data_IF_955938517444
#
_entry.id   IF_955938517444
#
_cell.length_a   1.000
_cell.length_b   1.000
_cell.length_c   1.000
_cell.angle_alpha   90.00
_cell.angle_beta   90.00
_cell.angle_gamma   90.00
#
_symmetry.space_group_name_H-M   'P 1'
#
loop_
_entity.id
_entity.type
_entity.pdbx_description
1 polymer ?
#
# COMPACT_ATOMS: atom_id res chain seq x y z
N UNK A 1 -5.00 0.23 10.69
CA UNK A 1 -5.61 -0.09 9.51
C UNK A 1 -4.66 -1.18 8.17
N UNK A 2 -5.68 -1.79 8.00
CA UNK A 2 -4.73 -2.88 6.80
C UNK A 2 -4.80 -2.38 5.32
N UNK A 3 -4.22 -2.07 4.43
CA UNK A 3 -4.25 -1.88 3.67
C UNK A 3 -3.89 -2.84 2.58
N UNK A 4 -4.98 -3.93 1.82
CA UNK A 4 -4.56 -4.81 1.31
C UNK A 4 -5.21 -4.35 -0.16
N UNK A 5 -3.66 -4.70 -0.74
CA UNK A 5 -3.74 -4.10 -2.30
C UNK A 5 -3.61 -5.30 -3.10
N UNK A 6 -5.09 -5.82 -3.77
CA UNK A 6 -5.52 -7.42 -4.10
C UNK A 6 -4.92 -7.51 -5.30
N UNK A 7 -4.55 -6.55 -6.77
CA UNK A 7 -4.53 -6.83 -7.74
C UNK A 7 -3.39 -5.97 -8.62
N UNK A 8 -2.37 -5.51 -8.28
CA UNK A 8 -1.33 -5.03 -9.07
C UNK A 8 -0.56 -6.27 -9.49
N UNK A 9 -0.32 -6.30 -10.99
CA UNK A 9 0.20 -7.03 -12.22
C UNK A 9 1.75 -6.34 -12.02
N UNK A 10 2.13 -5.38 -11.39
CA UNK A 10 3.56 -5.30 -11.33
C UNK A 10 4.16 -4.42 -10.18
N UNK A 11 5.47 -4.53 -9.59
CA UNK A 11 5.81 -3.95 -8.29
C UNK A 11 5.81 -2.23 -8.95
N UNK A 12 6.19 -1.88 -10.24
CA UNK A 12 5.90 -0.35 -10.23
C UNK A 12 4.89 0.49 -9.66
N UNK A 13 3.27 -0.32 -10.32
CA UNK A 13 2.15 -0.09 -10.09
C UNK A 13 1.97 -0.12 -8.51
N UNK A 14 2.38 -1.46 -7.70
CA UNK A 14 2.33 -1.17 -6.24
C UNK A 14 2.59 -0.33 -5.59
N UNK A 15 3.38 -0.12 -5.91
CA UNK A 15 4.83 1.58 -5.65
C UNK A 15 3.59 2.62 -5.88
N UNK A 16 3.46 2.74 -6.68
CA UNK A 16 2.48 3.88 -6.99
C UNK A 16 0.97 4.25 -6.28
N UNK A 17 0.39 2.65 -6.35
CA UNK A 17 -0.72 3.17 -5.32
C UNK A 17 -0.56 3.47 -4.04
N UNK A 18 0.65 2.66 -3.69
CA UNK A 18 0.92 3.37 -2.10
C UNK A 18 1.13 4.77 -1.51
N UNK A 19 2.07 5.10 -2.97
CA UNK A 19 2.49 6.77 -3.27
C UNK A 19 1.20 7.12 -3.14
N UNK A 20 0.18 7.07 -4.07
CA UNK A 20 -0.85 7.65 -4.04
C UNK A 20 -1.69 7.96 -3.19
N UNK A 21 -1.85 6.73 -1.97
CA UNK A 21 -2.94 6.85 -0.93
C UNK A 21 -2.20 7.31 0.23
N UNK A 22 -0.75 7.11 0.23
CA UNK A 22 0.18 8.23 1.29
C UNK A 22 -0.05 9.42 0.90
N UNK A 23 -0.26 10.01 -0.45
CA UNK A 23 -0.13 11.52 -0.73
C UNK A 23 -2.13 12.00 -0.44
N UNK A 24 -3.13 11.45 -0.63
CA UNK A 24 -4.48 11.44 -0.20
C UNK A 24 -4.61 11.64 1.61
N UNK A 25 -3.74 10.44 1.94
CA UNK A 25 -4.38 10.84 3.44
C UNK A 25 -3.16 12.18 4.26
N UNK A 26 -2.17 12.02 3.74
CA UNK A 26 -1.18 13.62 4.34
C UNK A 26 -1.61 14.89 4.03
N UNK A 27 -2.89 15.10 3.01
CA UNK A 27 -3.43 16.09 2.37
C UNK A 27 -5.10 16.14 3.35
N UNK A 28 -5.41 15.07 4.13
CA UNK A 28 -7.00 15.38 4.61
C UNK A 28 -6.08 15.51 6.20
N UNK A 29 -5.29 16.34 6.65
CA UNK A 29 -4.65 16.28 7.95
C UNK A 29 -4.48 15.25 8.60
N UNK A 30 -3.69 14.36 7.99
CA UNK A 30 -3.42 13.61 9.11
C UNK A 30 -1.22 13.49 8.78
N UNK A 31 -0.74 13.30 9.96
CA UNK A 31 0.32 13.12 10.04
C UNK A 31 0.36 11.30 9.93
N UNK A 32 1.04 10.81 8.50
CA UNK A 32 1.30 9.35 8.73
C UNK A 32 2.81 8.86 9.16
N UNK A 33 3.22 7.65 9.92
CA UNK A 33 4.27 7.20 10.45
C UNK A 33 3.49 6.05 9.81
N UNK A 34 4.95 5.58 8.82
CA UNK A 34 4.86 4.17 7.96
C UNK A 34 5.85 3.34 9.65
N UNK A 35 5.07 2.23 10.08
CA UNK A 35 5.97 1.49 10.99
C UNK A 35 6.75 0.22 10.24
N UNK A 36 5.76 -0.67 9.53
CA UNK A 36 6.58 -1.09 8.80
C UNK A 36 5.59 -1.96 6.99
N UNK A 37 6.48 -2.53 6.44
CA UNK A 37 6.06 -2.99 5.08
C UNK A 37 6.73 -3.87 4.46
N UNK A 38 5.33 -5.04 3.96
CA UNK A 38 5.82 -6.42 3.88
C UNK A 38 5.29 -6.49 2.27
N UNK A 39 6.12 -6.77 1.73
CA UNK A 39 5.93 -7.10 0.35
C UNK A 39 5.55 -8.48 -0.29
N UNK A 40 4.34 -9.39 -1.06
CA UNK A 40 4.63 -10.54 -1.27
C UNK A 40 4.21 -10.84 -2.63
N UNK A 41 4.77 -11.51 -3.32
CA UNK A 41 4.43 -11.72 -4.75
C UNK A 41 3.65 -13.31 -5.20
N UNK A 42 2.57 -13.39 -5.31
CA UNK A 42 2.03 -14.63 -5.98
C UNK A 42 1.65 -15.05 -6.99
N UNK A 43 1.30 -16.42 -7.59
CA UNK A 43 1.20 -16.35 -9.03
C UNK A 43 -0.36 -17.07 -8.85
N UNK A 44 -1.40 -15.98 -9.57
CA UNK A 44 -2.60 -17.07 -9.47
C UNK A 44 -3.42 -17.97 -10.37
N UNK A 45 -4.12 -17.53 -10.66
CA UNK A 45 -4.43 -19.04 -11.10
C UNK A 45 -4.40 -19.26 -13.33
N UNK A 46 -4.36 -17.74 -13.62
CA UNK A 46 -3.64 -17.67 -14.86
C UNK A 46 -2.00 -17.80 -15.31
N UNK A 47 -1.33 -18.04 -14.19
CA UNK A 47 0.19 -18.28 -14.62
C UNK A 47 0.54 -16.32 -14.01
N UNK A 48 0.31 -16.06 -13.67
CA UNK A 48 0.45 -14.65 -13.87
C UNK A 48 0.69 -13.94 -12.17
N UNK A 49 1.89 -13.24 -12.23
CA UNK A 49 2.21 -12.69 -10.77
C UNK A 49 1.73 -11.95 -10.40
N UNK A 50 0.97 -11.49 -9.39
CA UNK A 50 0.12 -10.72 -8.69
C UNK A 50 0.96 -10.33 -7.18
N UNK A 51 1.60 -8.51 -6.99
CA UNK A 51 2.13 -7.98 -6.38
C UNK A 51 1.32 -7.84 -5.29
N UNK A 52 1.48 -7.92 -3.59
CA UNK A 52 0.93 -7.06 -2.93
C UNK A 52 1.66 -6.57 -1.97
N UNK A 53 1.23 -5.76 -1.34
CA UNK A 53 1.53 -5.25 0.27
C UNK A 53 0.94 -4.92 1.30
N UNK A 54 1.37 -5.40 2.30
CA UNK A 54 0.87 -5.11 3.44
C UNK A 54 1.35 -4.00 4.29
N UNK A 55 1.34 -2.69 4.47
CA UNK A 55 1.36 -2.03 5.26
C UNK A 55 0.69 -1.56 6.41
N UNK A 56 1.93 -1.30 7.32
CA UNK A 56 1.69 -0.86 9.26
C UNK A 56 1.72 0.74 9.12
N UNK A 57 1.12 1.45 9.67
CA UNK A 57 1.00 2.62 10.21
C UNK A 57 0.46 3.14 10.75
N UNK A 58 1.28 4.47 11.63
CA UNK A 58 0.21 5.04 12.68
C UNK A 58 -0.29 6.45 12.11
N UNK A 59 -1.79 7.00 12.15
CA UNK A 59 -2.20 7.93 11.37
C UNK A 59 -2.12 8.91 12.81
N UNK A 60 -2.01 10.32 13.27
CA UNK A 60 -2.41 11.01 13.99
C UNK A 60 -3.07 12.12 13.16
N UNK A 61 -4.06 12.50 13.82
CA UNK A 61 -4.99 14.01 13.22
C UNK A 61 -4.03 14.93 13.44
N UNK A 62 -3.86 16.02 12.90
CA UNK A 62 -3.24 17.17 12.82
C UNK A 62 -4.30 17.85 12.71
N UNK A 63 -4.97 18.60 13.66
CA UNK A 63 -6.38 19.66 13.39
C UNK A 63 -6.33 19.84 14.78
#
# INVERSE_FOLDING_TARGET
MQIQGFEAYSPSLLAQSINHWIAENVHDSYRIQIIDIQYNCMVNSEGIDVYSALMTYEAEKVG
#
